data_IF_089884141897
#
_entry.id   IF_089884141897
#
_cell.length_a   1.000
_cell.length_b   1.000
_cell.length_c   1.000
_cell.angle_alpha   90.00
_cell.angle_beta   90.00
_cell.angle_gamma   90.00
#
_symmetry.space_group_name_H-M   'P 1'
#
loop_
_entity.id
_entity.type
_entity.pdbx_description
1 polymer ?
#
# COMPACT_ATOMS: atom_id res chain seq x y z
N UNK A 1 10.20 -9.11 5.26
CA UNK A 1 11.72 -8.37 4.76
C UNK A 1 11.07 -7.40 4.26
N UNK A 2 11.94 -6.23 4.68
CA UNK A 2 11.08 -4.63 4.14
C UNK A 2 11.08 -4.17 3.37
N UNK A 3 10.14 -3.39 2.63
CA UNK A 3 9.01 -3.22 1.48
C UNK A 3 8.76 -1.55 1.72
N UNK A 4 9.04 -0.53 0.25
CA UNK A 4 8.37 0.36 0.78
C UNK A 4 6.84 0.82 0.15
N UNK A 5 5.85 1.10 0.86
CA UNK A 5 4.34 1.26 1.27
C UNK A 5 4.45 2.19 0.47
N UNK A 6 3.48 2.67 -0.58
CA UNK A 6 2.94 3.71 -1.08
C UNK A 6 1.11 3.67 -1.14
N UNK A 7 0.47 4.54 -0.35
CA UNK A 7 -0.91 4.46 -0.56
C UNK A 7 -1.27 5.44 -1.46
N UNK A 8 -1.69 5.37 -2.31
CA UNK A 8 -1.98 6.90 -3.41
C UNK A 8 -3.51 6.70 -3.69
N UNK A 9 -4.38 8.00 -2.92
CA UNK A 9 -5.76 8.58 -3.51
C UNK A 9 -5.72 8.84 -5.18
N UNK A 10 -6.86 8.12 -5.90
CA UNK A 10 -7.17 8.06 -6.94
C UNK A 10 -8.36 8.75 -7.21
N UNK A 11 -8.79 9.73 -8.10
CA UNK A 11 -9.90 10.47 -8.14
C UNK A 11 -11.54 9.43 -8.59
N UNK A 12 -11.05 8.42 -8.29
CA UNK A 12 -12.33 7.09 -8.37
C UNK A 12 -12.06 6.14 -7.34
N UNK A 13 -10.91 6.53 -6.53
CA UNK A 13 -10.37 5.16 -5.67
C UNK A 13 -9.08 5.46 -4.63
N UNK A 14 -8.26 4.24 -4.32
CA UNK A 14 -7.08 4.40 -3.84
C UNK A 14 -6.61 3.14 -4.39
N UNK A 15 -4.90 3.49 -4.24
CA UNK A 15 -4.40 2.34 -4.50
C UNK A 15 -2.90 1.74 -3.31
N UNK A 16 -2.86 0.75 -2.91
CA UNK A 16 -1.71 0.23 -2.54
C UNK A 16 -0.94 -0.44 -2.81
N UNK A 17 0.58 0.27 -2.67
CA UNK A 17 1.47 -0.74 -3.73
C UNK A 17 3.13 -1.03 -2.78
N UNK A 18 3.57 -1.77 -2.80
CA UNK A 18 4.66 -2.41 -2.30
C UNK A 18 5.74 -2.47 -2.92
N UNK A 19 6.86 -2.04 -2.77
CA UNK A 19 7.75 -2.41 -3.86
C UNK A 19 9.18 -2.68 -3.09
N UNK A 20 9.84 -3.61 -3.81
CA UNK A 20 11.50 -3.99 -3.36
C UNK A 20 12.13 -4.86 -4.58
N UNK A 21 13.07 -4.27 -4.46
CA UNK A 21 14.03 -4.90 -5.68
C UNK A 21 13.40 -4.74 -6.77
N UNK A 22 12.71 -4.46 -7.51
CA UNK A 22 12.33 -4.37 -8.86
C UNK A 22 10.94 -5.66 -8.80
N UNK A 23 10.10 -5.87 -7.24
CA UNK A 23 8.90 -6.58 -7.70
C UNK A 23 8.41 -5.66 -6.83
N UNK A 24 6.80 -5.78 -7.43
CA UNK A 24 6.01 -4.76 -6.97
C UNK A 24 4.81 -5.29 -6.52
N UNK A 25 3.94 -5.14 -5.95
CA UNK A 25 2.61 -5.40 -5.39
C UNK A 25 1.59 -4.72 -5.20
N UNK A 26 0.66 -4.83 -5.86
CA UNK A 26 -0.36 -3.85 -5.76
C UNK A 26 -1.94 -4.44 -5.40
N UNK A 27 -2.53 -3.35 -5.15
CA UNK A 27 -4.28 -3.63 -5.15
C UNK A 27 -4.89 -2.42 -4.62
N UNK A 28 -5.99 -2.47 -5.71
CA UNK A 28 -6.85 -1.01 -5.78
C UNK A 28 -8.17 -1.16 -4.80
N UNK A 29 -8.46 -0.08 -3.98
CA UNK A 29 -9.17 -0.12 -3.47
C UNK A 29 -10.44 1.28 -4.01
N UNK A 30 -11.90 0.85 -3.54
CA UNK A 30 -12.87 2.12 -3.70
C UNK A 30 -12.86 3.22 -3.23
N UNK A 31 -12.01 3.45 -2.10
CA UNK A 31 -11.86 4.75 -1.62
C UNK A 31 -10.29 4.76 -0.57
N UNK A 32 -9.62 6.15 -0.38
CA UNK A 32 -8.31 6.20 0.22
C UNK A 32 -8.47 5.44 1.46
N UNK A 33 -9.85 5.37 2.51
CA UNK A 33 -10.07 4.89 4.16
C UNK A 33 -9.90 3.18 3.79
N UNK A 34 -10.53 2.77 2.90
CA UNK A 34 -10.29 1.53 2.67
C UNK A 34 -9.08 1.35 2.37
N UNK A 35 -8.36 1.57 1.72
CA UNK A 35 -7.16 1.14 1.43
C UNK A 35 -5.98 1.17 2.79
N UNK A 36 -6.36 2.50 3.57
CA UNK A 36 -5.73 2.77 5.32
C UNK A 36 -6.37 1.59 5.84
N UNK A 37 -7.41 1.14 6.00
CA UNK A 37 -7.86 0.27 7.00
C UNK A 37 -7.62 -1.05 6.60
N UNK A 38 -7.03 -1.44 5.34
CA UNK A 38 -6.80 -2.82 4.95
C UNK A 38 -5.22 -2.92 5.28
N UNK A 39 -4.67 -1.83 4.87
CA UNK A 39 -3.04 -1.85 5.40
C UNK A 39 -2.64 -1.97 6.80
N UNK A 40 -4.09 -1.04 7.74
CA UNK A 40 -3.55 -1.42 9.32
C UNK A 40 -4.00 -3.01 9.31
N UNK A 41 -4.90 -3.70 8.72
CA UNK A 41 -5.42 -4.60 9.32
C UNK A 41 -4.39 -5.90 8.76
N UNK A 42 -3.52 -5.49 8.19
CA UNK A 42 -2.48 -6.46 7.27
C UNK A 42 -1.06 -6.06 7.71
N UNK A 43 -1.28 -4.92 9.03
CA UNK A 43 0.05 -4.49 9.63
C UNK A 43 1.28 -3.88 8.71
N UNK A 44 0.23 -3.30 7.29
CA UNK A 44 1.32 -2.58 6.64
C UNK A 44 1.48 -1.22 6.88
N UNK A 45 0.85 -0.41 8.25
CA UNK A 45 1.07 0.51 9.16
C UNK A 45 0.76 0.53 10.04
N UNK A 46 1.47 1.33 11.16
CA UNK A 46 0.72 1.28 12.45
C UNK A 46 -0.37 2.20 12.63
N UNK A 47 -1.08 1.98 14.03
CA UNK A 47 -2.13 3.15 14.20
C UNK A 47 -1.89 4.41 13.95
N UNK A 48 -0.69 4.82 14.49
CA UNK A 48 0.16 5.99 14.52
C UNK A 48 0.20 6.94 13.04
N UNK A 49 0.47 5.84 12.17
CA UNK A 49 0.73 6.09 10.62
C UNK A 49 -0.75 6.51 10.09
N UNK A 50 -1.72 5.11 10.65
CA UNK A 50 -2.78 5.59 10.00
C UNK A 50 -3.10 7.29 10.16
N UNK A 51 -3.26 7.18 11.21
CA UNK A 51 -3.95 8.98 11.57
C UNK A 51 -3.20 9.76 10.97
N UNK A 52 -1.80 9.84 10.61
CA UNK A 52 -0.74 10.46 9.78
C UNK A 52 -1.29 10.74 8.19
N UNK A 53 -1.74 9.43 7.99
CA UNK A 53 -1.82 9.30 6.30
C UNK A 53 -3.44 9.51 6.28
N UNK A 54 -4.52 9.35 7.52
CA UNK A 54 -5.52 10.15 7.12
C UNK A 54 -5.33 11.87 7.41
N UNK A 55 -4.64 12.27 7.48
CA UNK A 55 -4.36 14.07 7.63
C UNK A 55 -3.88 14.61 6.52
N UNK A 56 -3.25 13.70 5.52
CA UNK A 56 -2.95 13.93 3.69
C UNK A 56 -3.93 14.49 3.53
N UNK A 57 -3.39 15.75 2.68
CA UNK A 57 -4.37 16.34 1.64
C UNK A 57 -4.91 15.84 0.67
N UNK A 58 -6.73 15.49 0.06
CA UNK A 58 -6.64 14.67 -1.15
C UNK A 58 -5.60 14.88 -2.22
N UNK A 59 -5.33 13.40 -2.89
CA UNK A 59 -4.63 13.19 -4.18
C UNK A 59 -2.59 13.36 -3.37
N UNK A 60 -2.33 13.52 -2.38
CA UNK A 60 -1.39 13.48 -1.62
C UNK A 60 -0.87 11.78 -1.19
N UNK A 61 0.06 11.32 -1.95
CA UNK A 61 0.06 9.49 -1.80
C UNK A 61 1.17 9.72 -0.33
N UNK A 62 1.13 8.74 0.38
CA UNK A 62 1.39 8.57 2.21
C UNK A 62 2.58 7.68 1.61
N UNK A 63 3.80 7.56 1.76
CA UNK A 63 5.10 7.05 1.77
C UNK A 63 5.28 6.67 3.32
N UNK A 64 5.30 4.84 3.11
CA UNK A 64 5.89 4.02 4.60
C UNK A 64 7.36 3.29 3.96
N UNK A 65 7.90 2.49 4.97
CA UNK A 65 8.16 1.63 5.11
C UNK A 65 7.87 0.66 5.88
N UNK A 66 7.59 -0.87 5.53
CA UNK A 66 6.88 -1.98 6.09
C UNK A 66 7.32 -3.09 6.19
N UNK A 67 7.17 -4.36 7.05
CA UNK A 67 7.65 -5.54 6.58
C UNK A 67 5.90 -6.32 5.93
N UNK A 68 6.37 -6.80 4.99
CA UNK A 68 5.00 -8.06 4.56
C UNK A 68 5.74 -8.75 3.90
N UNK A 69 5.80 -9.82 3.92
CA UNK A 69 5.62 -11.60 3.36
C UNK A 69 4.75 -11.61 2.09
N UNK A 70 5.38 -12.22 0.70
CA UNK A 70 4.66 -12.12 -0.37
C UNK A 70 3.75 -12.99 -0.26
N UNK A 71 3.63 -14.29 0.51
CA UNK A 71 2.12 -14.75 0.18
C UNK A 71 1.20 -14.21 0.98
N UNK A 72 1.49 -13.53 2.21
CA UNK A 72 0.27 -12.33 2.95
C UNK A 72 -0.19 -11.64 1.90
N UNK A 73 0.34 -10.81 1.17
CA UNK A 73 -0.08 -9.89 0.19
C UNK A 73 -0.77 -10.73 -0.55
N UNK A 74 -0.23 -11.93 -1.31
CA UNK A 74 -1.19 -12.78 -2.41
C UNK A 74 -2.66 -13.23 -1.48
N UNK A 75 -2.91 -13.55 -0.60
CA UNK A 75 -4.13 -13.94 0.19
C UNK A 75 -4.75 -12.79 0.62
N UNK A 76 -4.41 -11.60 0.94
CA UNK A 76 -5.10 -10.50 0.67
C UNK A 76 -5.22 -9.77 -0.24
N UNK A 77 -5.52 -10.26 -1.51
CA UNK A 77 -5.31 -9.94 -3.15
C UNK A 77 -4.72 -9.35 -3.89
N UNK A 78 -3.15 -8.68 -3.34
CA UNK A 78 -2.62 -7.93 -4.07
C UNK A 78 -1.77 -8.92 -5.90
N UNK A 79 -1.97 -8.35 -6.27
CA UNK A 79 -1.45 -8.07 -7.78
C UNK A 79 0.28 -8.30 -7.84
N UNK A 80 0.86 -9.24 -8.15
CA UNK A 80 2.14 -8.95 -8.38
C UNK A 80 2.54 -8.77 -9.59
N UNK A 81 3.09 -8.10 -9.55
CA UNK A 81 3.87 -7.05 -11.27
C UNK A 81 5.36 -7.47 -10.96
N UNK A 82 5.99 -8.08 -11.83
CA UNK A 82 7.42 -8.10 -12.66
C UNK A 82 7.76 -6.59 -13.19
N UNK A 83 8.71 -6.16 -12.01
CA UNK A 83 8.98 -4.43 -12.76
C UNK A 83 10.20 -5.00 -13.51
N UNK A 84 9.48 -4.84 -15.09
CA UNK A 84 10.56 -4.89 -16.41
C UNK A 84 11.35 -4.04 -16.49
N UNK A 85 12.78 -4.64 -15.69
CA UNK A 85 14.29 -3.84 -16.50
C UNK A 85 14.06 -3.32 -17.71
N UNK A 86 13.85 -2.12 -17.92
CA UNK A 86 14.17 -1.54 -18.86
C UNK A 86 15.64 -1.25 -19.85
#
# INVERSE_FOLDING_TARGET
MEMQLIIADNETGATTTLLRNGLEWSKEYTSWQQALDDALSLNLLTSDLHHEAESLPPAFPYYGLTQAKSRQLAAAGFTHHHALAA
#
